data_IF_767393936288
#
_entry.id   IF_767393936288
#
_cell.length_a   1.000
_cell.length_b   1.000
_cell.length_c   1.000
_cell.angle_alpha   90.00
_cell.angle_beta   90.00
_cell.angle_gamma   90.00
#
_symmetry.space_group_name_H-M   'P 1'
#
loop_
_entity.id
_entity.type
_entity.pdbx_description
1 polymer ?
#
# COMPACT_ATOMS: atom_id res chain seq x y z
N UNK A 1 -9.46 9.66 8.49
CA UNK A 1 -9.16 8.63 7.49
C UNK A 1 -9.95 8.03 7.29
N UNK A 2 -10.84 7.43 6.36
CA UNK A 2 -11.92 6.72 6.02
C UNK A 2 -11.04 5.51 6.14
N UNK A 3 -12.30 4.63 7.29
CA UNK A 3 -11.98 3.25 7.90
C UNK A 3 -10.67 2.24 7.18
N UNK A 4 -11.66 2.08 5.84
CA UNK A 4 -11.13 1.14 4.54
C UNK A 4 -10.06 1.80 4.25
N UNK A 5 -9.27 2.61 4.16
CA UNK A 5 -8.12 2.98 3.61
C UNK A 5 -6.84 2.59 4.43
N UNK A 6 -7.37 2.84 5.92
CA UNK A 6 -6.99 2.17 7.40
C UNK A 6 -6.96 1.16 6.97
N UNK A 7 -8.21 0.28 6.89
CA UNK A 7 -7.95 -1.06 6.46
C UNK A 7 -7.09 -2.03 5.75
N UNK A 8 -6.96 -0.81 4.50
CA UNK A 8 -6.06 -2.13 3.41
C UNK A 8 -4.48 -1.60 3.78
N UNK A 9 -4.22 -0.35 4.31
CA UNK A 9 -2.64 -0.43 4.76
C UNK A 9 -2.07 -1.23 5.47
N UNK A 10 -3.34 -1.56 6.55
CA UNK A 10 -2.91 -2.30 7.68
C UNK A 10 -3.07 -3.79 7.09
N UNK A 11 -3.78 -4.35 6.51
CA UNK A 11 -3.70 -5.49 4.89
C UNK A 11 -2.34 -5.60 4.90
N UNK A 12 -1.42 -4.32 4.37
CA UNK A 12 -0.34 -4.91 3.86
C UNK A 12 0.72 -5.20 4.59
N UNK A 13 0.78 -4.88 6.14
CA UNK A 13 1.80 -5.04 6.89
C UNK A 13 1.38 -6.58 7.44
N UNK A 14 0.24 -7.25 7.25
CA UNK A 14 -0.39 -8.47 7.82
C UNK A 14 0.03 -9.42 6.40
N UNK A 15 -0.26 -9.20 5.42
CA UNK A 15 0.75 -9.72 4.30
C UNK A 15 2.24 -9.75 3.84
N UNK A 16 2.77 -8.65 4.78
CA UNK A 16 3.86 -9.03 4.99
C UNK A 16 4.54 -9.89 6.38
N UNK A 17 4.15 -10.08 6.97
CA UNK A 17 4.10 -10.74 8.61
C UNK A 17 3.90 -12.18 7.59
N UNK A 18 2.91 -12.46 7.24
CA UNK A 18 2.66 -13.89 6.72
C UNK A 18 3.52 -14.07 5.65
N UNK A 19 3.83 -13.18 4.86
CA UNK A 19 4.57 -13.82 3.50
C UNK A 19 6.59 -14.20 4.51
N UNK A 20 6.71 -13.86 5.80
CA UNK A 20 7.68 -14.15 6.13
C UNK A 20 7.85 -15.39 7.31
N UNK A 21 6.59 -16.20 7.29
CA UNK A 21 6.55 -17.32 7.50
C UNK A 21 6.32 -18.41 7.05
N UNK A 22 6.43 -18.10 5.23
CA UNK A 22 6.42 -18.96 3.95
C UNK A 22 7.90 -19.45 3.85
N UNK A 23 8.15 -20.84 3.61
CA UNK A 23 9.76 -20.97 3.10
C UNK A 23 10.33 -20.24 1.91
N UNK A 24 11.43 -19.78 1.89
CA UNK A 24 11.58 -19.26 0.94
C UNK A 24 12.50 -19.77 -0.24
N UNK A 25 11.55 -19.79 -1.03
CA UNK A 25 11.64 -20.01 -2.70
C UNK A 25 12.92 -19.71 -3.26
N UNK A 26 12.64 -18.37 -3.65
CA UNK A 26 13.62 -17.21 -4.12
C UNK A 26 14.13 -16.25 -3.16
N UNK A 27 15.30 -16.02 -3.82
CA UNK A 27 15.79 -14.41 -2.79
C UNK A 27 15.21 -13.18 -3.06
N UNK A 28 14.41 -13.28 -4.48
CA UNK A 28 13.98 -12.07 -5.23
C UNK A 28 12.20 -11.74 -4.12
N UNK A 29 11.78 -13.28 -4.02
CA UNK A 29 10.32 -13.20 -3.77
C UNK A 29 10.57 -11.65 -2.70
N UNK A 30 11.22 -11.58 -1.67
CA UNK A 30 11.11 -10.82 -0.57
C UNK A 30 11.19 -9.43 -1.29
N UNK A 31 12.17 -8.84 -2.13
CA UNK A 31 11.88 -7.22 -2.42
C UNK A 31 10.92 -6.97 -3.23
N UNK A 32 10.64 -8.43 -4.29
CA UNK A 32 9.34 -8.50 -5.04
C UNK A 32 7.96 -7.94 -4.34
N UNK A 33 8.16 -8.70 -2.96
CA UNK A 33 7.13 -8.83 -2.64
C UNK A 33 6.92 -7.16 -1.52
N UNK A 34 7.85 -6.77 -1.32
CA UNK A 34 8.27 -5.24 -0.47
C UNK A 34 8.04 -4.48 -1.54
N UNK A 35 7.95 -4.43 -2.63
CA UNK A 35 8.09 -3.38 -3.68
C UNK A 35 6.49 -3.58 -4.06
N UNK A 36 5.78 -4.48 -4.26
CA UNK A 36 4.33 -4.25 -4.76
C UNK A 36 3.47 -3.80 -3.34
N UNK A 37 4.07 -3.95 -2.22
CA UNK A 37 3.35 -3.59 -0.80
C UNK A 37 3.43 -2.00 -0.81
N UNK A 38 4.53 -1.75 -1.46
CA UNK A 38 5.04 0.02 -1.10
C UNK A 38 3.80 0.31 -2.77
N UNK A 39 3.97 -0.21 -3.54
CA UNK A 39 2.88 0.30 -4.52
C UNK A 39 1.50 0.67 -4.04
N UNK A 40 0.61 -0.63 -3.45
CA UNK A 40 -0.42 -0.22 -2.81
C UNK A 40 -0.23 0.53 -1.91
N UNK A 41 0.64 0.92 -0.73
CA UNK A 41 0.52 2.10 0.55
C UNK A 41 0.89 3.56 -0.25
N UNK A 42 1.66 3.64 -2.02
CA UNK A 42 1.34 4.46 -2.42
C UNK A 42 0.02 5.39 -2.99
N UNK A 43 -0.46 4.37 -3.77
CA UNK A 43 -1.38 4.26 -4.17
C UNK A 43 -3.10 4.78 -3.04
N UNK A 44 -3.41 4.27 -1.74
CA UNK A 44 -3.73 4.82 -1.22
C UNK A 44 -3.35 5.78 0.08
N UNK A 45 -2.20 6.02 -0.32
CA UNK A 45 -1.97 7.87 0.31
C UNK A 45 -2.09 8.54 -0.63
N UNK A 46 -1.42 8.45 -1.91
CA UNK A 46 -1.91 9.31 -2.79
C UNK A 46 -3.02 9.71 -3.23
N UNK A 47 -4.30 9.04 -2.67
CA UNK A 47 -5.96 8.84 -2.56
C UNK A 47 -6.32 9.96 -1.28
N UNK A 48 -5.15 9.48 -0.27
CA UNK A 48 -6.18 10.24 0.92
C UNK A 48 -5.27 11.46 1.13
N UNK A 49 -4.08 11.66 0.22
CA UNK A 49 -3.46 13.26 -0.07
C UNK A 49 -4.55 14.28 -1.19
N UNK A 50 -4.84 13.30 -2.08
CA UNK A 50 -5.84 13.93 -2.63
C UNK A 50 -7.11 15.02 -2.37
N UNK A 51 -7.44 14.39 -1.06
CA UNK A 51 -8.71 14.72 -0.36
C UNK A 51 -8.12 15.83 1.00
N UNK A 52 -6.97 15.70 1.37
CA UNK A 52 -6.94 16.71 2.48
C UNK A 52 -5.56 17.75 1.83
N UNK A 53 -5.05 17.77 0.29
CA UNK A 53 -4.11 18.15 -0.41
C UNK A 53 -4.94 18.29 -1.71
N UNK A 54 -5.66 19.11 -2.06
CA UNK A 54 -6.38 18.84 -3.67
C UNK A 54 -5.37 19.80 -4.70
N UNK A 55 -4.97 21.07 -3.91
CA UNK A 55 -4.02 21.44 -4.96
C UNK A 55 -2.60 21.26 -5.33
N UNK A 56 -1.92 20.57 -4.51
CA UNK A 56 -0.89 20.07 -4.71
C UNK A 56 -0.88 18.58 -5.20
N UNK A 57 -2.50 17.85 -4.66
CA UNK A 57 -2.37 16.09 -5.41
C UNK A 57 -3.80 16.60 -6.24
N UNK A 58 -3.55 16.86 -7.35
CA UNK A 58 -4.97 16.92 -8.38
C UNK A 58 -5.41 15.60 -8.49
N UNK A 59 -7.20 16.20 -8.24
CA UNK A 59 -8.02 14.80 -8.64
C UNK A 59 -9.24 15.77 -10.02
N UNK A 60 -8.67 14.47 -10.66
CA UNK A 60 -9.22 14.78 -12.09
C UNK A 60 -11.16 14.16 -11.55
N UNK A 61 -11.89 15.37 -11.69
CA UNK A 61 -13.43 15.40 -11.59
C UNK A 61 -13.90 14.19 -13.05
N UNK A 62 -14.71 13.17 -13.08
CA UNK A 62 -15.33 12.91 -14.10
C UNK A 62 -16.18 13.81 -14.68
#
# INVERSE_FOLDING_TARGET
MEDIERKILQKTADIWNMFLELEQTHPSDINDLGNAIHDIQKIISIRMARRTDSDLFVTIKK
#
